data_IF_455064884061
#
_entry.id   IF_455064884061
#
_cell.length_a   1.000
_cell.length_b   1.000
_cell.length_c   1.000
_cell.angle_alpha   90.00
_cell.angle_beta   90.00
_cell.angle_gamma   90.00
#
_symmetry.space_group_name_H-M   'P 1'
#
loop_
_entity.id
_entity.type
_entity.pdbx_description
1 polymer ?
#
# COMPACT_ATOMS: atom_id res chain seq x y z
N UNK A 1 24.89 -10.03 -24.47
CA UNK A 1 24.00 -10.87 -24.21
C UNK A 1 23.42 -9.96 -22.93
N UNK A 2 22.26 -9.08 -23.77
CA UNK A 2 21.30 -8.18 -23.30
C UNK A 2 19.89 -9.08 -22.08
N UNK A 3 19.96 -9.63 -22.18
CA UNK A 3 18.35 -10.49 -22.10
C UNK A 3 18.56 -10.60 -20.16
N UNK A 4 19.58 -10.75 -19.49
CA UNK A 4 19.40 -11.06 -17.87
C UNK A 4 19.46 -9.76 -17.34
N UNK A 5 19.49 -8.41 -17.60
CA UNK A 5 19.22 -7.76 -16.63
C UNK A 5 17.74 -7.31 -16.65
N UNK A 6 16.43 -8.29 -17.02
CA UNK A 6 15.06 -7.96 -16.90
C UNK A 6 14.52 -9.35 -15.68
N UNK A 7 15.24 -9.84 -14.99
CA UNK A 7 15.83 -9.55 -13.69
C UNK A 7 15.24 -8.72 -12.52
N UNK A 8 14.73 -7.87 -12.79
CA UNK A 8 14.60 -6.66 -11.41
C UNK A 8 13.71 -7.68 -10.79
N UNK A 9 14.23 -8.18 -9.60
CA UNK A 9 13.13 -9.22 -8.94
C UNK A 9 11.79 -9.03 -8.43
N UNK A 10 11.44 -9.33 -9.11
CA UNK A 10 10.19 -9.15 -8.56
C UNK A 10 9.47 -10.14 -7.53
N UNK A 11 9.99 -9.70 -6.36
CA UNK A 11 10.29 -10.34 -5.27
C UNK A 11 8.84 -9.35 -4.52
N UNK A 12 7.84 -10.38 -4.21
CA UNK A 12 7.11 -9.69 -3.00
C UNK A 12 7.41 -9.76 -1.80
N UNK A 13 6.96 -8.53 -0.70
CA UNK A 13 6.78 -8.57 0.61
C UNK A 13 7.27 -9.77 1.36
N UNK A 14 8.32 -10.50 2.32
CA UNK A 14 8.23 -11.76 3.15
C UNK A 14 7.42 -10.84 4.07
N UNK A 15 7.02 -12.00 4.92
CA UNK A 15 6.37 -11.98 6.47
C UNK A 15 6.85 -11.03 7.35
N UNK A 16 8.30 -10.95 7.47
CA UNK A 16 9.57 -10.48 8.10
C UNK A 16 9.41 -8.97 7.58
N UNK A 17 9.48 -8.36 6.13
CA UNK A 17 9.67 -6.83 5.36
C UNK A 17 8.17 -6.84 6.43
N UNK A 18 6.85 -7.20 5.72
CA UNK A 18 5.62 -6.26 6.53
C UNK A 18 5.98 -6.10 7.72
N UNK A 19 6.31 -7.12 8.73
CA UNK A 19 6.57 -6.66 10.37
C UNK A 19 7.21 -5.04 10.32
N UNK A 20 8.18 -5.74 9.55
CA UNK A 20 9.28 -4.28 9.70
C UNK A 20 8.48 -2.70 9.24
N UNK A 21 7.76 -3.19 8.02
CA UNK A 21 6.87 -2.09 7.62
C UNK A 21 6.09 -1.22 8.74
N UNK A 22 5.29 -2.33 9.19
CA UNK A 22 4.53 -2.20 10.52
C UNK A 22 5.18 -1.50 11.36
N UNK A 23 6.17 -1.78 12.05
CA UNK A 23 7.48 -1.29 13.22
C UNK A 23 7.64 -0.05 12.83
N UNK A 24 8.44 0.36 11.67
CA UNK A 24 8.66 1.59 10.94
C UNK A 24 7.58 2.54 11.17
N UNK A 25 5.89 2.29 11.01
CA UNK A 25 5.07 3.05 11.42
C UNK A 25 4.19 3.28 12.46
N UNK A 26 4.86 2.46 13.82
CA UNK A 26 4.36 2.08 14.91
C UNK A 26 3.81 2.92 15.83
N UNK A 27 4.69 4.13 15.56
CA UNK A 27 4.66 5.46 16.20
C UNK A 27 3.94 6.92 15.46
N UNK A 28 3.39 6.45 14.44
CA UNK A 28 2.26 7.54 13.69
C UNK A 28 1.28 7.64 13.87
N UNK A 29 0.49 7.70 14.55
CA UNK A 29 -0.91 7.54 14.58
C UNK A 29 -1.71 7.77 13.73
N UNK A 30 -1.73 9.10 12.91
CA UNK A 30 -2.61 8.88 11.52
C UNK A 30 -3.18 7.43 11.11
N UNK A 31 -1.97 6.51 11.16
CA UNK A 31 -2.51 5.37 10.18
C UNK A 31 -2.46 4.42 11.26
N UNK A 32 -2.18 4.39 12.41
CA UNK A 32 -1.92 3.02 13.54
C UNK A 32 -2.99 3.17 14.22
N UNK A 33 -3.55 4.13 14.28
CA UNK A 33 -5.41 3.97 14.72
C UNK A 33 -6.15 2.96 13.34
N UNK A 34 -5.94 3.04 12.27
CA UNK A 34 -6.54 1.71 11.14
C UNK A 34 -5.93 0.60 11.58
N UNK A 35 -4.71 0.31 11.73
CA UNK A 35 -4.35 -1.05 11.72
C UNK A 35 -5.48 -2.05 12.55
N UNK A 36 -6.30 -1.98 13.59
CA UNK A 36 -7.02 -3.11 13.77
C UNK A 36 -8.82 -3.01 13.12
N UNK A 37 -8.69 -2.04 12.18
CA UNK A 37 -9.76 -1.56 11.42
C UNK A 37 -9.49 -2.08 9.96
N UNK A 38 -8.55 -2.84 9.58
CA UNK A 38 -8.02 -3.06 8.16
C UNK A 38 -7.77 -4.26 8.05
N UNK A 39 -8.08 -4.78 7.27
CA UNK A 39 -7.01 -6.39 6.73
C UNK A 39 -5.60 -6.07 6.70
N UNK A 40 -4.62 -6.68 7.24
CA UNK A 40 -3.02 -6.87 6.81
C UNK A 40 -2.52 -6.37 5.33
N UNK A 41 -3.63 -6.37 4.29
CA UNK A 41 -3.16 -5.87 3.06
C UNK A 41 -3.30 -4.74 3.09
N UNK A 42 -5.19 -4.41 3.62
CA UNK A 42 -5.18 -3.14 3.11
C UNK A 42 -4.14 -2.31 3.69
N UNK A 43 -3.90 -2.52 5.06
CA UNK A 43 -3.11 -1.67 6.60
C UNK A 43 -1.94 -1.57 5.11
N UNK A 44 -1.07 -2.55 4.74
CA UNK A 44 0.28 -2.31 4.05
C UNK A 44 0.07 -1.43 3.13
N UNK A 45 -1.10 -1.29 1.96
CA UNK A 45 -1.30 -0.37 0.76
C UNK A 45 -1.22 0.76 1.67
N UNK A 46 -1.40 0.79 2.74
CA UNK A 46 -1.99 2.54 3.35
C UNK A 46 -0.12 2.99 3.74
N UNK A 47 0.28 1.96 4.61
CA UNK A 47 1.82 2.46 4.35
C UNK A 47 2.84 2.33 3.51
N UNK A 48 2.70 1.49 2.59
CA UNK A 48 3.21 1.41 0.91
C UNK A 48 3.45 3.16 0.15
N UNK A 49 1.80 3.38 0.44
CA UNK A 49 1.32 4.67 -0.18
C UNK A 49 2.08 5.78 0.80
N UNK A 50 1.94 5.80 1.95
CA UNK A 50 2.59 6.75 2.66
C UNK A 50 3.93 7.00 2.66
N UNK A 51 4.87 5.68 2.37
CA UNK A 51 5.93 5.81 2.12
C UNK A 51 6.60 6.09 0.85
N UNK A 52 5.68 6.06 -0.28
CA UNK A 52 6.07 6.99 -1.11
C UNK A 52 5.94 5.76 -2.65
N UNK A 53 5.82 4.43 -1.87
CA UNK A 53 5.71 3.49 -3.71
C UNK A 53 4.49 3.86 -4.42
N UNK A 54 4.92 3.61 -5.78
CA UNK A 54 4.09 3.45 -6.89
C UNK A 54 2.76 2.58 -6.56
N UNK A 55 2.09 3.02 -7.48
CA UNK A 55 1.22 1.70 -7.75
C UNK A 55 1.54 0.60 -8.42
N UNK A 56 2.29 0.55 -8.94
CA UNK A 56 3.16 -0.58 -9.59
C UNK A 56 3.95 -1.73 -9.07
N UNK A 57 4.70 -0.46 -8.28
CA UNK A 57 5.49 -1.57 -6.90
C UNK A 57 4.79 -2.42 -5.79
N UNK A 58 4.11 -1.52 -5.53
CA UNK A 58 2.53 -1.61 -4.72
C UNK A 58 2.10 -3.25 -5.28
N UNK A 59 1.42 -2.83 -6.40
CA UNK A 59 1.38 -4.45 -6.97
C UNK A 59 2.12 -5.57 -6.97
N UNK A 60 3.87 -5.11 -7.06
CA UNK A 60 4.48 -6.18 -6.95
C UNK A 60 4.69 -6.74 -5.82
N UNK A 61 4.64 -5.57 -4.51
CA UNK A 61 5.05 -6.11 -3.28
C UNK A 61 4.24 -7.04 -2.87
N UNK A 62 3.20 -6.28 -2.76
CA UNK A 62 1.61 -7.51 -2.70
C UNK A 62 1.07 -8.36 -3.73
N UNK A 63 1.45 -8.82 -4.43
CA UNK A 63 1.09 -9.50 -5.56
C UNK A 63 0.01 -9.30 -5.89
N UNK A 64 -0.39 -8.30 -6.37
CA UNK A 64 -1.50 -8.43 -6.68
C UNK A 64 -1.69 -7.46 -8.31
N UNK A 65 -2.52 -7.42 -9.02
CA UNK A 65 -2.51 -7.52 -10.65
C UNK A 65 -3.27 -5.68 -9.70
N UNK A 66 -2.95 -4.77 -11.11
CA UNK A 66 -2.97 -3.28 -11.22
C UNK A 66 -4.65 -2.69 -10.84
N UNK A 67 -5.61 -3.59 -11.11
CA UNK A 67 -6.85 -3.30 -11.19
C UNK A 67 -7.08 -3.61 -9.73
N UNK A 68 -6.94 -4.79 -9.12
CA UNK A 68 -7.06 -4.80 -7.85
C UNK A 68 -6.52 -3.79 -7.13
N UNK A 69 -5.03 -3.33 -6.99
CA UNK A 69 -4.82 -2.06 -6.30
C UNK A 69 -5.59 -0.63 -6.84
N UNK A 70 -5.89 -0.85 -7.69
CA UNK A 70 -7.07 0.39 -7.93
C UNK A 70 -8.40 0.14 -7.09
N UNK A 71 -8.65 -0.75 -6.92
CA UNK A 71 -9.80 -1.38 -6.19
C UNK A 71 -9.61 -1.04 -5.26
N UNK A 72 -8.89 -1.79 -4.37
CA UNK A 72 -8.32 -1.58 -2.82
C UNK A 72 -8.35 -0.13 -2.28
N UNK A 73 -7.59 0.56 -3.01
CA UNK A 73 -7.29 2.19 -2.73
C UNK A 73 -8.75 2.98 -3.06
N UNK A 74 -9.47 2.45 -3.78
CA UNK A 74 -11.07 3.16 -3.58
C UNK A 74 -11.36 3.02 -2.67
N UNK A 75 -11.30 1.49 -2.61
CA UNK A 75 -12.20 1.29 -1.19
C UNK A 75 -12.02 1.72 0.06
N UNK A 76 -10.47 2.00 0.29
CA UNK A 76 -10.11 2.36 1.67
C UNK A 76 -10.11 3.93 1.52
N UNK A 77 -10.15 4.38 0.44
CA UNK A 77 -10.77 6.12 0.51
C UNK A 77 -11.75 6.33 0.66
N UNK A 78 -13.20 5.21 0.55
CA UNK A 78 -14.71 5.22 1.01
C UNK A 78 -14.14 4.75 2.75
N UNK A 79 -13.50 3.88 2.98
CA UNK A 79 -13.61 3.44 4.21
C UNK A 79 -12.92 4.63 5.39
N UNK A 80 -12.36 5.17 4.71
CA UNK A 80 -11.16 5.98 5.98
C UNK A 80 -11.99 7.10 6.13
N UNK A 81 -12.78 7.79 4.97
CA UNK A 81 -13.30 9.25 4.48
C UNK A 81 -14.73 9.49 4.84
N UNK A 82 -15.09 8.21 4.32
CA UNK A 82 -16.72 8.62 3.88
C UNK A 82 -17.03 8.75 2.73
N UNK A 83 -16.16 9.47 2.04
CA UNK A 83 -16.97 9.76 0.69
C UNK A 83 -16.24 9.01 -0.59
N UNK A 84 -17.09 8.62 -1.48
CA UNK A 84 -16.82 8.45 -2.70
C UNK A 84 -15.68 8.59 -3.69
N UNK A 85 -14.86 8.72 -4.09
CA UNK A 85 -13.61 9.09 -4.98
C UNK A 85 -12.49 7.97 -5.90
N UNK A 86 -11.91 8.67 -5.98
CA UNK A 86 -10.69 7.87 -7.20
C UNK A 86 -9.85 7.09 -6.09
N UNK A 87 -9.11 6.59 -6.74
CA UNK A 87 -7.75 5.99 -6.27
C UNK A 87 -6.80 6.86 -5.92
N UNK A 88 -6.51 7.97 -7.11
CA UNK A 88 -5.18 9.15 -6.62
C UNK A 88 -6.16 10.08 -5.61
N UNK A 89 -7.42 9.64 -5.43
CA UNK A 89 -7.68 10.78 -3.77
C UNK A 89 -7.41 10.00 -2.70
N UNK A 90 -7.23 8.41 -2.56
CA UNK A 90 -6.85 7.83 -1.64
C UNK A 90 -5.56 8.06 -1.47
N UNK A 91 -4.65 8.09 -2.33
CA UNK A 91 -3.00 8.47 -2.12
C UNK A 91 -3.04 10.03 -1.59
N UNK A 92 -3.45 10.99 -2.32
CA UNK A 92 -3.53 12.51 -2.30
C UNK A 92 -4.03 12.77 -0.40
N UNK A 93 -4.76 11.76 -0.07
CA UNK A 93 -5.46 11.39 1.57
C UNK A 93 -4.24 11.02 2.20
N UNK A 94 -4.12 9.76 1.82
CA UNK A 94 -2.59 9.07 2.93
C UNK A 94 -1.49 10.24 2.97
N UNK A 95 -1.13 10.84 1.83
CA UNK A 95 0.15 11.72 1.57
C UNK A 95 -0.23 12.81 2.89
N UNK A 96 -1.46 13.08 3.01
CA UNK A 96 -2.25 15.07 3.28
C UNK A 96 -2.35 14.29 5.60
N UNK A 97 -2.38 13.10 5.94
CA UNK A 97 -1.73 12.34 6.84
C UNK A 97 -0.14 12.79 7.21
#
# INVERSE_FOLDING_TARGET
>A
MLADHARRSHKCMTVAECAELVKIFSGYTPLSQWQSRLSDSEYHVCLLVRAGFSPADIGILMQQSPSNISNIRKRLYLKMTGKDGSPKDFDKYIKSL
#
